data_IF_813755436933
#
_entry.id   IF_813755436933
#
_cell.length_a   1.000
_cell.length_b   1.000
_cell.length_c   1.000
_cell.angle_alpha   90.00
_cell.angle_beta   90.00
_cell.angle_gamma   90.00
#
_symmetry.space_group_name_H-M   'P 1'
#
loop_
_entity.id
_entity.type
_entity.pdbx_description
1 polymer ?
#
# COMPACT_ATOMS: atom_id res chain seq x y z
N UNK A 1 -21.75 -28.88 0.84
CA UNK A 1 -21.60 -27.28 0.68
C UNK A 1 -20.14 -27.06 0.67
N UNK A 2 -19.58 -26.86 -0.38
CA UNK A 2 -18.39 -26.14 -0.27
C UNK A 2 -18.44 -24.52 0.19
N UNK A 3 -18.14 -23.64 0.98
CA UNK A 3 -17.69 -22.23 1.45
C UNK A 3 -17.18 -21.33 -0.19
N UNK A 4 -17.84 -20.63 -0.23
CA UNK A 4 -17.15 -20.09 -1.50
C UNK A 4 -15.99 -19.12 -1.44
N UNK A 5 -15.09 -19.34 -2.00
CA UNK A 5 -13.44 -19.13 -1.85
C UNK A 5 -13.18 -17.98 -2.05
N UNK A 6 -14.48 -16.82 -2.04
CA UNK A 6 -14.14 -15.62 -1.63
C UNK A 6 -14.18 -14.72 -1.05
N UNK A 7 -13.17 -14.16 -0.36
CA UNK A 7 -12.65 -12.90 0.62
C UNK A 7 -14.72 -12.70 1.29
N UNK A 8 -14.77 -12.63 2.15
CA UNK A 8 -15.96 -11.89 2.96
C UNK A 8 -16.12 -10.16 3.37
N UNK A 9 -17.20 -9.83 2.48
CA UNK A 9 -17.01 -8.45 2.68
C UNK A 9 -18.61 -7.87 3.68
N UNK A 10 -18.32 -7.05 4.40
CA UNK A 10 -19.43 -6.47 5.07
C UNK A 10 -19.53 -5.04 4.55
N UNK A 11 -20.73 -4.19 5.18
CA UNK A 11 -20.87 -3.01 4.87
C UNK A 11 -20.73 -2.15 6.23
N UNK A 12 -19.92 -0.86 6.22
CA UNK A 12 -19.73 -0.14 7.37
C UNK A 12 -20.06 1.01 7.40
N UNK A 13 -20.58 1.95 8.26
CA UNK A 13 -20.38 3.10 8.01
C UNK A 13 -19.46 3.88 8.83
N UNK A 14 -18.66 4.84 8.69
CA UNK A 14 -17.86 6.08 9.45
C UNK A 14 -18.47 7.16 9.71
N UNK A 15 -18.23 7.07 11.18
CA UNK A 15 -19.17 8.51 11.51
C UNK A 15 -18.61 9.83 10.91
N UNK A 16 -17.57 9.51 10.42
CA UNK A 16 -16.81 10.94 9.75
C UNK A 16 -16.49 11.14 8.17
N UNK A 17 -17.89 10.13 7.27
CA UNK A 17 -18.08 9.81 6.25
C UNK A 17 -19.47 10.37 6.05
N UNK A 18 -19.61 11.48 6.14
CA UNK A 18 -21.06 12.21 6.15
C UNK A 18 -21.00 13.71 5.14
N UNK A 19 -21.49 14.00 4.04
CA UNK A 19 -22.70 15.13 3.11
C UNK A 19 -23.45 15.50 3.64
N UNK A 20 -23.86 16.60 3.12
CA UNK A 20 -25.35 17.14 3.19
C UNK A 20 -26.22 16.44 2.80
N UNK A 21 -26.60 15.32 2.37
CA UNK A 21 -27.17 14.54 1.64
C UNK A 21 -27.61 13.03 3.06
N UNK A 22 -26.47 12.75 3.54
CA UNK A 22 -26.83 11.96 4.76
C UNK A 22 -25.12 11.38 4.93
N UNK A 23 -25.13 9.81 5.24
CA UNK A 23 -23.47 9.20 5.48
C UNK A 23 -23.77 8.37 4.07
N UNK A 24 -22.01 8.31 4.04
CA UNK A 24 -21.42 7.36 3.23
C UNK A 24 -21.31 5.98 3.16
N UNK A 25 -21.82 4.74 3.22
CA UNK A 25 -21.36 3.63 3.42
C UNK A 25 -20.05 3.18 3.06
N UNK A 26 -19.06 2.21 3.30
CA UNK A 26 -18.17 2.15 2.90
C UNK A 26 -18.07 0.43 2.70
N UNK A 27 -17.97 -0.33 2.04
CA UNK A 27 -17.56 -1.99 1.61
C UNK A 27 -16.19 -2.28 2.50
N UNK A 28 -16.31 -3.21 3.09
CA UNK A 28 -15.06 -3.53 4.02
C UNK A 28 -14.48 -5.25 3.71
N UNK A 29 -13.53 -5.85 3.20
CA UNK A 29 -12.81 -6.55 2.36
C UNK A 29 -12.06 -7.37 4.23
N UNK A 30 -12.41 -8.57 4.15
CA UNK A 30 -11.49 -9.07 4.86
C UNK A 30 -9.80 -9.56 4.14
N UNK A 31 -8.94 -8.78 5.36
CA UNK A 31 -7.44 -9.00 5.11
C UNK A 31 -7.32 -8.10 4.37
N UNK A 32 -8.07 -7.23 3.52
CA UNK A 32 -7.55 -6.33 2.65
C UNK A 32 -7.60 -4.76 3.57
N UNK A 33 -6.29 -3.87 3.82
CA UNK A 33 -5.87 -2.49 3.95
C UNK A 33 -7.10 -1.57 4.12
N UNK A 34 -7.92 -1.47 4.68
CA UNK A 34 -9.05 -0.14 5.27
C UNK A 34 -10.47 -0.56 4.76
N UNK A 35 -11.39 0.56 4.03
CA UNK A 35 -12.56 0.66 3.66
C UNK A 35 -13.20 1.06 2.02
N UNK A 36 -13.61 1.01 1.59
CA UNK A 36 -14.20 1.54 -0.05
C UNK A 36 -14.98 2.13 0.55
N UNK A 37 -15.44 3.97 0.30
CA UNK A 37 -16.76 4.26 0.46
C UNK A 37 -17.26 4.31 -1.28
N UNK A 38 -18.80 3.21 -0.75
CA UNK A 38 -19.44 3.41 -1.93
C UNK A 38 -19.57 4.43 -2.71
N UNK A 39 -19.35 4.64 -3.87
CA UNK A 39 -19.78 6.01 -4.77
C UNK A 39 -20.62 5.04 -5.36
N UNK A 40 -21.68 5.89 -6.15
CA UNK A 40 -22.30 5.86 -7.26
C UNK A 40 -22.24 5.07 -8.29
N UNK A 41 -22.76 4.73 -9.17
CA UNK A 41 -22.50 4.41 -10.71
C UNK A 41 -22.50 4.76 -11.78
N UNK A 42 -21.51 5.52 -11.78
CA UNK A 42 -21.19 6.59 -13.45
C UNK A 42 -20.18 7.78 -13.35
N UNK A 43 -20.20 8.31 -14.03
CA UNK A 43 -18.85 9.62 -14.22
C UNK A 43 -19.84 10.87 -13.70
N UNK A 44 -20.72 10.44 -13.09
CA UNK A 44 -21.60 11.67 -12.49
C UNK A 44 -22.47 11.51 -11.46
N UNK A 45 -22.33 9.86 -11.21
CA UNK A 45 -23.20 9.05 -10.34
C UNK A 45 -22.40 9.91 -8.87
N UNK A 46 -23.63 10.29 -7.98
CA UNK A 46 -23.41 10.84 -6.07
C UNK A 46 -23.40 9.75 -5.95
N UNK A 47 -22.72 9.64 -4.50
CA UNK A 47 -22.19 8.87 -3.36
C UNK A 47 -23.77 8.51 -3.29
N UNK A 48 -23.38 6.97 -2.96
CA UNK A 48 -24.91 5.98 -1.85
C UNK A 48 -24.83 6.88 -0.62
N UNK A 49 -25.80 7.25 -0.50
CA UNK A 49 -26.10 7.74 0.90
C UNK A 49 -27.37 6.68 1.77
N UNK A 50 -26.84 6.63 2.54
CA UNK A 50 -27.64 5.65 3.80
C UNK A 50 -27.94 6.64 5.30
N UNK A 51 -29.31 6.99 4.84
CA UNK A 51 -29.51 7.73 6.45
C UNK A 51 -29.32 9.46 6.30
N UNK A 52 -30.01 10.25 7.07
CA UNK A 52 -29.51 11.74 7.07
C UNK A 52 -29.40 11.41 8.53
N UNK A 53 -29.15 10.52 9.65
CA UNK A 53 -28.18 10.42 10.88
C UNK A 53 -27.78 8.95 10.77
N UNK A 54 -26.39 8.93 11.77
CA UNK A 54 -25.71 7.99 12.08
C UNK A 54 -26.38 6.70 12.10
N UNK A 55 -27.40 6.69 12.90
CA UNK A 55 -28.05 5.71 13.48
C UNK A 55 -28.90 4.99 12.88
N UNK A 56 -29.71 5.91 11.69
CA UNK A 56 -30.44 4.84 10.49
C UNK A 56 -29.40 4.72 9.56
N UNK A 57 -28.14 4.58 9.33
CA UNK A 57 -27.09 4.96 8.51
C UNK A 57 -26.78 3.49 9.02
N UNK A 58 -26.51 3.21 10.24
CA UNK A 58 -25.85 1.63 10.65
C UNK A 58 -27.54 0.78 10.93
N UNK A 59 -28.25 1.15 11.18
CA UNK A 59 -29.38 0.28 10.97
C UNK A 59 -29.34 -0.33 9.66
N UNK A 60 -29.31 0.08 8.19
CA UNK A 60 -29.09 0.16 7.21
C UNK A 60 -28.43 -0.98 6.75
N UNK A 61 -27.00 -0.75 7.36
CA UNK A 61 -26.01 -1.46 7.30
C UNK A 61 -25.65 -2.72 7.78
N UNK A 62 -26.53 -2.79 9.18
CA UNK A 62 -26.86 -3.93 9.61
C UNK A 62 -27.68 -5.33 8.83
N UNK A 63 -28.91 -4.14 8.68
CA UNK A 63 -29.62 -4.90 7.08
C UNK A 63 -28.95 -5.24 6.32
N UNK A 64 -28.08 -4.76 5.25
CA UNK A 64 -27.39 -5.08 4.76
C UNK A 64 -26.83 -6.32 4.26
N UNK A 65 -26.04 -6.72 6.28
CA UNK A 65 -25.24 -6.66 6.57
C UNK A 65 -26.13 -8.70 6.49
N UNK A 66 -26.80 -8.13 7.45
CA UNK A 66 -28.06 -9.40 7.14
C UNK A 66 -28.55 -10.26 5.92
N UNK A 67 -28.47 -9.47 4.74
CA UNK A 67 -28.93 -10.12 3.39
C UNK A 67 -27.80 -10.38 3.12
N UNK A 68 -26.88 -10.28 3.68
CA UNK A 68 -25.06 -11.01 2.97
C UNK A 68 -25.24 -12.05 3.86
N UNK A 69 -26.26 -12.21 4.61
CA UNK A 69 -26.08 -13.69 5.96
C UNK A 69 -25.16 -13.98 6.35
N UNK A 70 -24.69 -12.23 7.20
CA UNK A 70 -23.41 -12.06 8.22
C UNK A 70 -24.18 -11.94 9.03
N UNK A 71 -23.54 -12.38 10.66
CA UNK A 71 -24.21 -11.78 11.60
C UNK A 71 -23.14 -10.57 12.11
N UNK A 72 -23.26 -10.36 13.39
CA UNK A 72 -22.91 -8.79 14.08
C UNK A 72 -21.40 -9.17 14.33
N UNK A 73 -21.73 -10.97 14.64
CA UNK A 73 -19.98 -11.61 15.10
C UNK A 73 -18.60 -11.19 13.95
N UNK A 74 -19.52 -11.65 12.77
CA UNK A 74 -18.66 -11.60 11.72
C UNK A 74 -18.57 -10.47 11.14
N UNK A 75 -19.38 -9.04 10.61
CA UNK A 75 -19.47 -8.18 10.48
C UNK A 75 -18.22 -7.71 11.26
N UNK A 76 -17.63 -7.53 12.71
CA UNK A 76 -17.07 -7.62 13.71
C UNK A 76 -15.38 -7.94 13.14
N UNK A 77 -15.98 -9.35 12.80
CA UNK A 77 -14.19 -9.54 12.68
C UNK A 77 -13.73 -9.28 11.30
N UNK A 78 -14.73 -9.25 10.33
CA UNK A 78 -14.45 -8.62 8.78
C UNK A 78 -13.57 -6.96 9.51
N UNK A 79 -14.04 -6.53 9.83
CA UNK A 79 -14.00 -5.09 9.93
C UNK A 79 -12.65 -4.79 11.00
N UNK A 80 -12.72 -5.77 11.82
CA UNK A 80 -11.50 -5.86 12.77
C UNK A 80 -10.21 -6.60 11.95
N UNK A 81 -10.28 -7.17 10.88
CA UNK A 81 -9.44 -7.71 10.20
C UNK A 81 -8.94 -6.18 9.27
N UNK A 82 -9.68 -5.96 8.21
CA UNK A 82 -9.49 -5.12 7.88
C UNK A 82 -8.47 -4.12 8.24
N UNK A 83 -9.09 -3.51 9.28
CA UNK A 83 -8.40 -2.22 10.12
C UNK A 83 -6.71 -2.63 10.31
N UNK A 84 -6.92 -4.13 10.85
CA UNK A 84 -5.42 -4.37 11.42
C UNK A 84 -4.60 -4.45 10.21
N UNK A 85 -5.09 -4.71 8.76
CA UNK A 85 -3.80 -4.98 7.69
C UNK A 85 -3.86 -3.39 7.51
N UNK A 86 -4.86 -2.22 7.78
CA UNK A 86 -4.26 -1.48 7.25
C UNK A 86 -3.48 -0.39 8.09
N UNK A 87 -3.21 -0.87 9.30
CA UNK A 87 -2.15 -1.02 10.58
C UNK A 87 -0.87 -0.89 10.26
N UNK A 88 -0.51 -2.61 9.65
CA UNK A 88 0.04 -3.18 9.14
C UNK A 88 1.03 -2.70 8.21
N UNK A 89 0.19 -1.94 7.15
CA UNK A 89 0.58 -1.18 6.07
C UNK A 89 1.15 0.29 6.55
N UNK A 90 0.24 0.73 7.33
CA UNK A 90 0.73 2.62 8.08
C UNK A 90 2.80 1.97 8.71
N UNK A 91 2.27 0.96 9.41
CA UNK A 91 3.69 0.63 10.50
C UNK A 91 4.43 0.18 9.20
N UNK A 92 4.43 -0.64 8.34
CA UNK A 92 5.66 -1.07 7.55
C UNK A 92 6.09 0.35 6.59
N UNK A 93 4.95 1.21 6.09
CA UNK A 93 5.56 2.33 6.06
C UNK A 93 6.59 3.59 6.86
N UNK A 94 6.19 3.47 7.84
CA UNK A 94 7.31 4.04 8.79
C UNK A 94 8.63 3.52 9.19
N UNK A 95 8.63 2.29 9.11
CA UNK A 95 9.63 1.45 8.91
C UNK A 95 10.02 1.46 8.00
N UNK A 96 9.92 1.44 6.78
CA UNK A 96 10.38 1.81 5.31
C UNK A 96 11.33 3.08 5.21
N UNK A 97 10.43 4.13 5.72
CA UNK A 97 11.11 5.89 5.96
C UNK A 97 11.90 5.85 7.24
N UNK A 98 11.84 5.39 7.76
CA UNK A 98 13.01 5.19 8.71
C UNK A 98 14.27 5.04 8.43
N UNK A 99 14.37 3.39 7.76
CA UNK A 99 15.21 2.80 7.20
C UNK A 99 16.37 3.30 5.78
N UNK A 100 15.28 4.49 4.94
CA UNK A 100 15.96 4.92 3.81
C UNK A 100 16.28 6.39 4.69
N UNK A 101 15.85 6.70 5.66
CA UNK A 101 16.53 7.96 6.56
C UNK A 101 18.05 7.59 6.67
N UNK A 102 17.96 6.00 7.29
CA UNK A 102 19.38 5.51 7.55
C UNK A 102 20.02 5.10 6.61
N UNK A 103 19.70 4.94 5.84
CA UNK A 103 20.97 4.66 4.63
C UNK A 103 21.57 5.52 3.99
N UNK A 104 22.86 5.41 4.45
CA UNK A 104 24.30 5.63 3.89
C UNK A 104 24.60 5.41 2.20
N UNK A 105 24.36 4.24 1.99
CA UNK A 105 24.40 3.91 0.94
C UNK A 105 23.32 3.32 -0.11
N UNK A 106 22.70 3.23 -1.14
CA UNK A 106 22.29 1.98 -2.55
C UNK A 106 23.06 1.66 -3.53
N UNK A 107 23.06 0.04 -3.37
CA UNK A 107 23.28 -0.21 -4.96
C UNK A 107 22.35 -0.33 -5.69
N UNK A 108 22.00 -0.13 -6.99
CA UNK A 108 21.19 -0.27 -8.16
C UNK A 108 21.61 -0.65 -8.77
N UNK A 109 21.12 -1.98 -9.66
CA UNK A 109 21.44 -2.38 -11.15
C UNK A 109 20.43 -2.20 -11.90
N UNK A 110 21.18 -2.51 -13.12
CA UNK A 110 20.08 -2.27 -14.26
C UNK A 110 19.58 -4.03 -14.78
N UNK A 111 18.34 -4.31 -14.73
CA UNK A 111 17.66 -5.51 -15.13
C UNK A 111 18.84 -5.98 -16.33
N UNK A 112 18.46 -7.10 -16.81
CA UNK A 112 19.06 -7.58 -17.99
C UNK A 112 18.07 -7.35 -19.39
N UNK A 113 16.83 -7.07 -19.12
CA UNK A 113 16.17 -6.70 -20.31
C UNK A 113 15.96 -5.12 -19.87
N UNK A 114 15.95 -4.29 -21.13
CA UNK A 114 16.03 -3.04 -21.39
C UNK A 114 14.61 -2.44 -20.76
N UNK A 115 13.66 -3.47 -20.62
CA UNK A 115 12.81 -3.04 -20.36
C UNK A 115 12.22 -3.18 -18.87
N UNK A 116 13.01 -3.68 -18.31
CA UNK A 116 13.35 -4.20 -16.43
C UNK A 116 13.68 -2.93 -15.36
N UNK A 117 14.27 -1.98 -16.04
CA UNK A 117 14.79 -0.50 -15.69
C UNK A 117 15.92 -0.89 -14.59
N UNK A 118 15.71 0.57 -13.72
CA UNK A 118 16.57 0.24 -12.50
C UNK A 118 16.36 -0.15 -11.41
N UNK A 119 16.70 -1.63 -10.95
CA UNK A 119 15.98 -2.08 -9.28
C UNK A 119 17.03 -1.60 -7.89
N UNK A 120 16.59 -1.61 -6.93
CA UNK A 120 17.67 -1.81 -5.94
C UNK A 120 18.53 -2.90 -5.56
N UNK A 121 19.39 -3.04 -5.64
CA UNK A 121 20.27 -4.67 -5.00
C UNK A 121 20.53 -4.54 -3.54
N UNK A 122 21.17 -3.61 -3.32
CA UNK A 122 21.45 -3.35 -1.84
C UNK A 122 21.35 -2.20 -1.34
N UNK A 123 21.03 -2.09 0.18
CA UNK A 123 21.21 -0.90 1.08
C UNK A 123 21.75 -0.95 2.07
N UNK A 124 22.69 -0.08 2.02
CA UNK A 124 23.58 -0.05 3.79
C UNK A 124 23.22 0.92 4.74
N UNK A 125 23.35 0.51 5.86
CA UNK A 125 22.18 1.74 6.35
C UNK A 125 24.04 2.28 7.46
N UNK A 126 22.99 3.29 8.67
CA UNK A 126 24.13 3.50 9.12
C UNK A 126 25.20 3.41 10.29
N UNK A 127 24.43 2.20 10.57
CA UNK A 127 25.12 1.09 11.67
C UNK A 127 26.24 0.28 11.05
N UNK A 128 25.56 -0.15 9.93
CA UNK A 128 26.79 -1.05 9.02
C UNK A 128 25.78 -2.25 8.21
N UNK A 129 24.41 -1.96 9.07
CA UNK A 129 23.73 -3.36 8.58
C UNK A 129 23.62 -3.08 6.87
N UNK A 130 23.05 -4.66 6.37
CA UNK A 130 23.17 -4.39 4.89
C UNK A 130 22.02 -5.23 4.66
N UNK A 131 20.73 -4.48 3.87
CA UNK A 131 19.74 -5.46 3.04
C UNK A 131 20.20 -5.59 1.84
N UNK A 132 19.82 -7.32 1.37
CA UNK A 132 20.15 -7.11 0.31
C UNK A 132 19.28 -8.01 -0.68
N UNK A 133 19.43 -9.00 -1.75
CA UNK A 133 18.09 -9.39 -2.85
C UNK A 133 17.76 -10.45 -1.50
N UNK A 134 18.23 -11.40 -0.82
CA UNK A 134 17.73 -12.13 0.28
C UNK A 134 17.13 -11.64 1.61
N UNK A 135 16.99 -10.68 1.22
CA UNK A 135 16.13 -9.91 2.44
C UNK A 135 14.82 -9.72 1.89
N UNK A 136 13.43 -10.19 2.22
CA UNK A 136 12.06 -9.50 1.22
C UNK A 136 11.91 -7.53 2.10
N UNK A 137 12.73 -7.39 2.77
CA UNK A 137 12.63 -6.39 2.80
C UNK A 137 13.18 -5.44 2.03
N UNK A 138 14.16 -5.87 1.23
CA UNK A 138 14.80 -5.45 -0.06
C UNK A 138 13.56 -4.83 -0.96
N UNK A 139 12.88 -5.61 -1.68
CA UNK A 139 11.43 -5.70 -2.52
C UNK A 139 10.82 -4.60 -2.08
N UNK A 140 10.45 -4.47 -0.80
CA UNK A 140 10.00 -3.34 -0.28
C UNK A 140 10.25 -2.06 -0.62
N UNK A 141 11.43 -1.64 0.30
CA UNK A 141 12.71 -0.51 0.03
C UNK A 141 12.35 0.00 -1.35
N UNK A 142 12.64 -1.25 -2.44
CA UNK A 142 12.57 -1.11 -3.82
C UNK A 142 11.58 -0.30 -4.58
N UNK A 143 10.37 -0.98 -4.23
CA UNK A 143 9.19 -0.18 -4.45
C UNK A 143 8.84 1.06 -4.16
N UNK A 144 9.47 1.47 -3.03
CA UNK A 144 9.31 2.77 -2.23
C UNK A 144 10.05 3.91 -3.20
N UNK A 145 11.28 3.67 -3.60
CA UNK A 145 12.26 4.09 -3.96
C UNK A 145 12.63 4.23 -5.59
N UNK A 146 12.67 3.07 -5.80
CA UNK A 146 12.29 3.26 -7.54
C UNK A 146 12.26 4.20 -8.43
N UNK A 147 10.81 4.32 -7.98
CA UNK A 147 10.76 5.73 -9.54
C UNK A 147 11.82 6.60 -9.42
N UNK A 148 12.07 7.04 -7.83
CA UNK A 148 13.07 8.01 -7.95
C UNK A 148 14.35 7.66 -8.75
N UNK A 149 15.08 6.18 -7.55
CA UNK A 149 15.84 5.90 -8.45
C UNK A 149 16.42 5.43 -10.19
N UNK A 150 15.57 5.42 -10.58
CA UNK A 150 15.49 4.78 -12.11
C UNK A 150 15.45 6.37 -12.89
N UNK A 151 14.89 7.62 -12.60
CA UNK A 151 15.04 8.58 -12.76
C UNK A 151 16.14 9.15 -12.79
N UNK A 152 16.85 9.40 -11.38
CA UNK A 152 18.69 9.61 -11.30
C UNK A 152 19.17 8.81 -11.94
N UNK A 153 19.46 7.19 -12.28
CA UNK A 153 20.04 6.31 -13.09
C UNK A 153 20.19 6.93 -14.43
N UNK A 154 18.94 6.96 -15.04
CA UNK A 154 18.47 7.41 -16.60
C UNK A 154 19.43 8.78 -16.52
N UNK A 155 19.02 9.62 -15.48
CA UNK A 155 19.73 10.69 -16.18
C UNK A 155 21.27 10.96 -15.92
N UNK A 156 21.46 10.05 -15.20
CA UNK A 156 22.97 10.09 -14.99
C UNK A 156 23.92 9.12 -16.00
N UNK A 157 23.37 7.67 -16.49
CA UNK A 157 23.41 6.91 -17.23
C UNK A 157 23.56 6.65 -18.67
N UNK A 158 22.18 7.23 -19.46
CA UNK A 158 21.57 6.65 -20.02
C UNK A 158 21.41 5.44 -20.96
N UNK A 159 21.52 4.96 -21.80
CA UNK A 159 21.82 3.61 -22.23
C UNK A 159 22.39 2.68 -22.20
N UNK A 160 23.52 2.37 -21.30
CA UNK A 160 24.86 1.81 -20.97
C UNK A 160 24.70 0.65 -20.48
N UNK A 161 25.49 -0.11 -21.11
CA UNK A 161 25.92 -1.80 -20.68
C UNK A 161 24.88 -2.50 -19.61
N UNK A 162 23.80 -3.22 -19.84
CA UNK A 162 23.09 -4.29 -19.19
C UNK A 162 24.82 -5.06 -18.48
N UNK A 163 23.82 -5.36 -16.93
CA UNK A 163 24.74 -4.99 -16.21
C UNK A 163 25.68 -4.68 -14.67
N UNK A 164 25.36 -3.10 -15.34
CA UNK A 164 26.64 -1.93 -14.41
C UNK A 164 25.65 -2.36 -12.52
N UNK A 165 26.52 -2.23 -11.83
CA UNK A 165 25.93 -2.37 -10.45
C UNK A 165 26.72 -0.01 -10.45
N UNK A 166 25.23 0.11 -9.36
CA UNK A 166 25.83 1.71 -8.88
C UNK A 166 25.23 2.12 -7.82
N UNK A 167 26.85 3.01 -7.10
CA UNK A 167 26.38 3.28 -6.02
C UNK A 167 26.74 4.27 -5.62
N UNK A 168 25.56 4.55 -5.28
CA UNK A 168 24.61 6.23 -4.29
C UNK A 168 25.18 6.31 -3.31
N UNK A 169 25.71 7.44 -2.79
CA UNK A 169 25.99 7.71 -1.52
C UNK A 169 24.59 8.83 -1.03
N UNK A 170 24.25 8.57 0.19
CA UNK A 170 22.83 8.96 0.24
C UNK A 170 23.01 10.76 0.75
N UNK A 171 23.93 10.51 1.58
CA UNK A 171 24.34 12.05 1.75
C UNK A 171 24.96 13.30 1.08
N UNK A 172 25.43 12.60 -0.20
CA UNK A 172 26.07 13.69 -0.79
C UNK A 172 25.49 13.78 -2.07
N UNK A 173 24.43 12.91 -2.24
CA UNK A 173 23.98 12.26 -3.65
C UNK A 173 25.19 11.93 -4.70
N UNK A 174 26.10 11.36 -4.47
CA UNK A 174 26.83 11.48 -5.04
C UNK A 174 27.42 10.16 -5.62
N UNK A 175 27.82 9.90 -6.69
CA UNK A 175 28.01 8.39 -7.38
C UNK A 175 29.61 8.28 -6.93
N UNK A 176 29.35 6.71 -5.89
CA UNK A 176 30.75 6.27 -6.09
C UNK A 176 30.92 5.08 -7.24
N UNK A 177 31.49 5.40 -8.16
CA UNK A 177 32.05 4.33 -9.06
C UNK A 177 32.60 2.96 -8.99
N UNK A 178 31.87 2.01 -8.40
CA UNK A 178 32.44 0.73 -8.11
C UNK A 178 33.60 0.28 -9.49
N UNK A 179 34.32 0.18 -9.29
CA UNK A 179 35.82 0.02 -10.44
C UNK A 179 36.04 -1.74 -10.89
#
# INVERSE_FOLDING_TARGET
MTPPTGKRRAFYVDATMQTENGFIPSVVTEDEPGHTPMRGSGPLASPLFWGDDLATARQIAEQANTDLGLTDSDVRDIVTSSFRASEAIAEAGRLIRSMVSEAVSYDVASGDDPSAGWFLRRVTLTDGDVIDQDDPTLAIVDSAVASCLSQIAWGAWGDRDADSVLRIDVRTGRWLRER
#
